data_IF_416914858668
#
_entry.id   IF_416914858668
#
_cell.length_a   1.000
_cell.length_b   1.000
_cell.length_c   1.000
_cell.angle_alpha   90.00
_cell.angle_beta   90.00
_cell.angle_gamma   90.00
#
_symmetry.space_group_name_H-M   'P 1'
#
loop_
_entity.id
_entity.type
_entity.pdbx_description
1 polymer ?
#
# COMPACT_ATOMS: atom_id res chain seq x y z
N UNK A 1 -21.13 20.04 41.07
CA UNK A 1 -22.20 20.02 40.08
C UNK A 1 -21.46 20.92 38.91
N UNK A 2 -21.33 20.84 37.84
CA UNK A 2 -20.93 21.84 37.01
C UNK A 2 -21.51 22.90 36.39
N UNK A 3 -21.84 24.17 36.22
CA UNK A 3 -22.81 24.48 35.92
C UNK A 3 -22.30 24.60 34.15
N UNK A 4 -23.40 23.40 33.51
CA UNK A 4 -23.26 23.86 32.01
C UNK A 4 -23.86 24.95 31.30
N UNK A 5 -23.67 26.15 30.72
CA UNK A 5 -23.33 27.44 30.51
C UNK A 5 -24.15 26.98 29.10
N UNK A 6 -25.57 26.51 27.94
CA UNK A 6 -25.97 26.54 26.65
C UNK A 6 -25.47 27.25 25.77
N UNK A 7 -24.74 28.58 26.07
CA UNK A 7 -24.01 29.22 24.99
C UNK A 7 -22.73 29.19 25.23
N UNK A 8 -21.79 28.43 25.99
CA UNK A 8 -20.86 28.12 25.65
C UNK A 8 -20.14 26.96 25.14
N UNK A 9 -19.46 26.64 23.62
CA UNK A 9 -19.01 25.30 23.56
C UNK A 9 -17.90 24.71 23.84
N UNK A 10 -18.13 23.56 24.23
CA UNK A 10 -17.22 22.97 25.00
C UNK A 10 -16.43 22.28 23.57
N UNK A 11 -15.31 23.05 23.51
CA UNK A 11 -14.32 22.64 22.72
C UNK A 11 -13.55 21.24 23.00
N UNK A 12 -13.65 20.83 24.30
CA UNK A 12 -12.81 19.76 24.59
C UNK A 12 -13.74 18.35 24.38
N UNK A 13 -14.91 18.69 24.48
CA UNK A 13 -15.99 17.96 23.74
C UNK A 13 -15.98 17.55 22.69
N UNK A 14 -16.03 18.38 21.89
CA UNK A 14 -15.83 18.76 20.50
C UNK A 14 -14.46 17.99 19.67
N UNK A 15 -13.59 18.25 20.21
CA UNK A 15 -12.01 18.23 19.75
C UNK A 15 -11.50 16.37 19.67
N UNK A 16 -13.31 15.91 20.75
CA UNK A 16 -12.67 14.43 21.19
C UNK A 16 -13.71 13.75 19.83
N UNK A 17 -14.61 14.67 19.53
CA UNK A 17 -15.51 13.91 18.38
C UNK A 17 -15.04 13.26 17.34
N UNK A 18 -14.95 11.62 17.03
CA UNK A 18 -14.34 10.95 15.89
C UNK A 18 -14.82 11.71 14.94
N UNK A 19 -16.38 11.85 14.76
CA UNK A 19 -17.04 12.78 13.08
C UNK A 19 -15.68 14.07 13.13
N UNK A 20 -15.59 14.62 13.81
CA UNK A 20 -15.14 16.32 13.68
C UNK A 20 -13.42 16.07 13.59
N UNK A 21 -13.22 14.99 13.96
CA UNK A 21 -11.40 15.04 13.85
C UNK A 21 -11.27 14.18 12.52
N UNK A 22 -12.77 13.63 11.70
CA UNK A 22 -12.54 13.16 9.95
C UNK A 22 -12.05 14.04 9.11
N UNK A 23 -13.16 15.12 10.00
CA UNK A 23 -13.20 16.24 8.83
C UNK A 23 -12.20 17.28 8.89
N UNK A 24 -10.99 17.42 9.89
CA UNK A 24 -10.08 18.52 9.96
C UNK A 24 -9.00 18.04 9.30
N UNK A 25 -8.52 19.00 8.13
CA UNK A 25 -7.21 18.72 7.48
C UNK A 25 -6.13 18.73 8.64
N UNK A 26 -4.93 18.19 8.22
CA UNK A 26 -3.75 18.33 9.09
C UNK A 26 -3.20 19.79 8.97
N UNK A 27 -3.39 20.59 7.78
CA UNK A 27 -3.24 21.93 8.58
C UNK A 27 -3.91 22.47 9.78
N UNK A 28 -5.59 22.30 9.46
CA UNK A 28 -6.38 22.63 10.46
C UNK A 28 -6.20 22.03 12.13
N UNK A 29 -5.38 21.06 12.03
CA UNK A 29 -5.18 20.12 13.16
C UNK A 29 -4.19 21.06 13.90
N UNK A 30 -3.05 21.30 13.01
CA UNK A 30 -1.89 22.21 13.26
C UNK A 30 -1.95 23.74 13.50
N UNK A 31 -2.95 24.06 12.91
CA UNK A 31 -3.40 25.53 13.78
C UNK A 31 -4.12 24.96 15.38
N UNK A 32 -5.00 24.47 15.10
CA UNK A 32 -5.83 24.19 16.18
C UNK A 32 -4.86 23.89 17.59
N UNK A 33 -3.44 22.86 17.21
CA UNK A 33 -2.78 22.60 18.29
C UNK A 33 -1.95 23.70 18.92
N UNK A 34 -1.84 24.78 17.91
CA UNK A 34 -1.23 26.35 18.35
C UNK A 34 -2.10 27.16 19.43
N UNK A 35 -3.17 27.21 19.65
CA UNK A 35 -4.23 27.34 20.42
C UNK A 35 -4.24 27.38 22.00
N UNK A 36 -3.65 26.19 22.54
CA UNK A 36 -3.43 25.83 24.19
C UNK A 36 -2.78 24.47 24.19
N UNK A 37 -2.69 24.18 25.03
CA UNK A 37 -1.75 23.13 25.59
C UNK A 37 -2.78 21.84 25.90
N UNK A 38 -4.15 22.06 25.78
CA UNK A 38 -5.30 20.82 25.80
C UNK A 38 -5.32 20.77 24.19
N UNK A 39 -5.72 21.60 23.48
CA UNK A 39 -5.63 21.19 22.04
C UNK A 39 -4.57 20.51 21.19
N UNK A 40 -3.63 21.20 22.11
CA UNK A 40 -1.92 20.29 21.57
C UNK A 40 -2.36 18.85 21.82
N UNK A 41 -2.52 18.63 23.50
CA UNK A 41 -2.79 17.04 23.62
C UNK A 41 -3.86 16.43 23.16
N UNK A 42 -4.86 16.85 22.78
CA UNK A 42 -5.82 16.25 22.02
C UNK A 42 -5.82 16.15 20.30
N UNK A 43 -4.78 17.02 19.40
CA UNK A 43 -4.47 16.60 18.11
C UNK A 43 -3.20 15.12 18.46
N UNK A 44 -2.49 15.24 19.05
CA UNK A 44 -1.40 14.37 18.95
C UNK A 44 -1.93 13.28 18.14
N UNK A 45 -2.88 12.33 18.72
CA UNK A 45 -3.12 11.08 17.57
C UNK A 45 -3.02 11.70 16.42
N UNK A 46 -3.83 12.41 15.95
CA UNK A 46 -3.95 13.30 14.10
C UNK A 46 -2.41 13.85 13.72
N UNK A 47 -1.77 14.53 14.78
CA UNK A 47 -0.52 14.96 14.10
C UNK A 47 0.51 14.05 13.75
N UNK A 48 0.73 13.26 14.92
CA UNK A 48 1.85 12.01 15.09
C UNK A 48 1.16 10.76 14.70
N UNK A 49 0.05 10.34 13.81
CA UNK A 49 -0.45 9.38 13.09
C UNK A 49 0.57 8.67 12.37
N UNK A 50 1.49 9.36 11.37
CA UNK A 50 2.39 8.68 10.27
C UNK A 50 3.80 9.18 10.40
N UNK A 51 4.52 8.49 10.42
CA UNK A 51 5.81 8.98 10.38
C UNK A 51 6.41 8.14 9.14
N UNK A 52 7.20 9.37 8.69
CA UNK A 52 7.79 9.12 6.97
C UNK A 52 9.22 9.88 6.91
N UNK A 53 9.50 8.79 6.39
CA UNK A 53 11.59 8.73 6.31
C UNK A 53 11.36 8.84 5.13
N UNK A 54 12.90 8.98 4.37
CA UNK A 54 13.50 9.33 2.94
C UNK A 54 12.27 10.43 2.39
N UNK A 55 12.37 10.48 1.00
CA UNK A 55 12.66 11.21 0.26
C UNK A 55 11.47 11.16 -0.85
N UNK A 56 10.26 11.37 -1.32
CA UNK A 56 9.53 10.96 -2.39
C UNK A 56 10.54 11.88 -3.54
N UNK A 57 10.22 11.52 -4.57
CA UNK A 57 10.93 11.52 -5.96
C UNK A 57 10.47 13.10 -6.31
N UNK A 58 9.02 13.84 -5.92
CA UNK A 58 8.88 15.21 -6.39
C UNK A 58 9.86 16.39 -5.26
N UNK A 59 10.23 15.77 -4.15
CA UNK A 59 10.62 16.30 -2.97
C UNK A 59 12.21 16.78 -3.84
N UNK A 60 13.17 15.53 -4.34
CA UNK A 60 14.45 15.81 -4.92
C UNK A 60 14.52 17.09 -5.77
N UNK A 61 13.47 17.81 -5.59
CA UNK A 61 13.90 18.82 -6.45
C UNK A 61 14.53 19.91 -5.69
N UNK A 62 13.74 19.95 -4.81
CA UNK A 62 14.01 21.30 -3.49
C UNK A 62 15.52 20.54 -2.93
N UNK A 63 15.42 19.55 -2.75
CA UNK A 63 16.18 18.77 -1.96
C UNK A 63 17.57 18.58 -2.64
N UNK A 64 17.67 18.78 -3.72
CA UNK A 64 19.14 18.54 -4.70
C UNK A 64 19.58 19.80 -4.39
N UNK A 65 18.92 21.32 -4.46
CA UNK A 65 19.20 22.29 -3.68
C UNK A 65 20.07 22.76 -2.67
N UNK A 66 19.37 21.66 -1.40
CA UNK A 66 20.27 22.36 -0.42
C UNK A 66 20.98 21.04 0.31
N UNK A 67 21.17 19.67 -0.50
CA UNK A 67 21.81 18.39 -0.53
C UNK A 67 23.24 19.38 -1.25
N UNK A 68 23.41 19.98 -2.37
CA UNK A 68 24.65 20.90 -2.91
C UNK A 68 24.85 21.42 -1.89
N UNK A 69 24.24 22.19 -1.29
CA UNK A 69 25.01 23.22 -0.23
C UNK A 69 25.62 22.62 0.83
N UNK A 70 25.62 21.25 1.28
CA UNK A 70 26.20 20.83 2.27
C UNK A 70 25.47 21.17 3.39
N UNK A 71 24.52 21.63 3.47
CA UNK A 71 23.76 22.29 4.86
C UNK A 71 23.19 21.06 5.41
N UNK A 72 22.61 19.55 4.94
CA UNK A 72 21.88 18.88 6.06
C UNK A 72 22.57 17.20 5.66
N UNK A 73 23.03 17.15 6.54
CA UNK A 73 23.20 15.66 6.92
C UNK A 73 22.05 14.91 7.71
N UNK A 74 21.74 14.15 6.92
CA UNK A 74 20.42 13.07 6.82
C UNK A 74 20.69 12.42 8.17
N UNK A 75 21.78 11.75 8.52
CA UNK A 75 22.15 10.41 9.24
C UNK A 75 21.72 11.31 10.68
N UNK A 76 22.31 12.81 11.26
CA UNK A 76 22.01 13.09 11.78
C UNK A 76 20.84 13.52 12.46
N UNK A 77 19.76 13.64 10.97
CA UNK A 77 18.52 14.58 11.46
C UNK A 77 17.22 12.84 11.92
N UNK A 78 17.63 11.98 11.34
CA UNK A 78 17.26 10.67 11.86
C UNK A 78 17.81 9.84 13.00
N UNK A 79 19.14 10.16 13.23
CA UNK A 79 19.72 9.77 14.79
C UNK A 79 19.22 10.50 15.88
N UNK A 80 19.20 12.05 15.42
CA UNK A 80 18.36 12.81 16.60
C UNK A 80 17.00 12.53 16.78
N UNK A 81 16.36 12.30 15.63
CA UNK A 81 14.58 12.15 15.77
C UNK A 81 14.76 10.66 16.47
N UNK A 82 15.34 9.75 16.50
CA UNK A 82 15.41 7.97 16.77
C UNK A 82 15.97 8.65 18.40
N UNK A 83 16.84 9.44 18.49
CA UNK A 83 17.28 9.36 19.72
C UNK A 83 16.63 10.07 20.76
N UNK A 84 15.86 11.41 20.46
CA UNK A 84 15.40 12.23 20.81
C UNK A 84 13.51 12.34 21.02
N UNK A 85 13.13 11.15 19.66
CA UNK A 85 11.85 10.87 20.02
C UNK A 85 11.53 10.50 21.29
N UNK A 86 10.43 11.45 21.77
CA UNK A 86 10.07 11.56 23.21
C UNK A 86 9.23 9.70 23.37
N UNK A 87 9.10 8.68 24.10
CA UNK A 87 8.57 8.24 24.65
C UNK A 87 7.18 8.04 24.75
N UNK A 88 6.64 9.63 24.90
CA UNK A 88 5.68 10.23 25.08
C UNK A 88 4.73 10.42 23.66
N UNK A 89 5.58 10.24 22.85
CA UNK A 89 4.89 10.40 21.53
C UNK A 89 4.43 9.49 20.59
N UNK A 90 5.42 8.12 20.95
CA UNK A 90 5.99 7.20 19.95
C UNK A 90 4.30 6.25 19.94
N UNK A 91 3.62 6.25 21.22
CA UNK A 91 1.96 5.55 21.06
C UNK A 91 1.21 5.70 20.39
N UNK A 92 1.57 7.51 19.87
CA UNK A 92 0.20 8.14 18.90
C UNK A 92 0.85 7.46 17.07
N UNK A 93 2.23 7.26 16.93
CA UNK A 93 2.34 6.65 15.86
C UNK A 93 1.96 5.20 15.18
N UNK A 94 0.98 4.79 14.31
CA UNK A 94 0.60 4.16 13.65
C UNK A 94 0.90 3.41 12.29
N UNK A 95 1.18 4.19 11.56
CA UNK A 95 1.37 4.57 9.96
C UNK A 95 2.98 4.50 10.12
N UNK A 96 4.03 3.74 9.55
CA UNK A 96 5.58 3.72 8.80
C UNK A 96 5.46 3.72 7.04
N UNK A 97 5.56 5.20 6.70
CA UNK A 97 6.24 5.36 5.40
C UNK A 97 7.62 5.31 5.07
N UNK A 98 8.50 5.29 4.25
CA UNK A 98 9.75 4.93 4.02
C UNK A 98 9.98 5.04 2.61
N UNK A 99 10.64 6.17 2.02
CA UNK A 99 10.69 6.52 0.96
C UNK A 99 12.01 6.47 0.26
N UNK A 100 12.88 6.46 -0.35
CA UNK A 100 14.30 7.15 -1.73
C UNK A 100 15.35 7.51 -0.17
N UNK A 101 16.46 7.19 -0.15
CA UNK A 101 17.50 7.67 0.31
C UNK A 101 17.17 7.55 2.10
N UNK A 102 16.18 6.62 2.55
CA UNK A 102 16.71 6.21 3.69
C UNK A 102 17.28 4.67 4.13
N UNK A 103 18.21 4.91 4.80
CA UNK A 103 18.95 3.94 5.48
C UNK A 103 18.24 2.82 5.90
N UNK A 104 18.21 1.97 5.33
CA UNK A 104 17.23 0.92 4.78
C UNK A 104 17.42 -0.06 6.81
N UNK A 105 18.91 0.32 6.86
CA UNK A 105 19.38 -0.61 8.24
C UNK A 105 18.76 -0.07 9.96
N UNK A 106 18.13 0.97 9.61
CA UNK A 106 17.54 1.65 10.83
C UNK A 106 15.87 1.51 11.00
N UNK A 107 15.53 0.52 10.42
CA UNK A 107 13.92 -0.40 10.22
C UNK A 107 13.65 -0.73 11.32
N UNK A 108 14.72 -1.32 11.29
CA UNK A 108 14.99 -2.37 12.70
C UNK A 108 14.62 -1.80 14.59
N UNK A 109 15.73 -1.04 14.48
CA UNK A 109 15.61 0.43 15.77
C UNK A 109 14.22 0.80 15.49
N UNK A 110 13.77 1.43 14.38
CA UNK A 110 12.41 2.52 14.34
C UNK A 110 11.29 1.58 14.97
N UNK A 111 11.36 0.04 14.36
CA UNK A 111 10.13 -0.81 14.51
C UNK A 111 10.59 -1.66 16.44
N UNK A 112 11.01 -1.27 16.88
CA UNK A 112 11.76 -1.70 18.52
C UNK A 112 11.06 -0.65 19.13
N UNK A 113 11.34 0.86 18.24
CA UNK A 113 10.55 2.13 18.87
C UNK A 113 9.12 2.43 19.40
N UNK A 114 8.77 2.21 17.85
CA UNK A 114 7.24 2.69 17.87
C UNK A 114 6.69 1.16 17.41
N UNK A 115 6.57 0.71 18.45
CA UNK A 115 6.00 -0.92 18.33
C UNK A 115 4.19 -1.14 18.07
N UNK A 116 3.74 0.17 18.06
CA UNK A 116 2.01 0.09 18.13
C UNK A 116 2.04 0.28 16.56
N UNK A 117 2.60 0.26 15.51
CA UNK A 117 2.88 -0.15 13.85
C UNK A 117 1.73 -0.96 13.68
N UNK A 118 0.56 0.02 12.85
CA UNK A 118 -0.28 -0.90 12.05
C UNK A 118 -0.19 -1.07 10.28
N UNK A 119 0.40 -0.26 10.13
CA UNK A 119 0.38 -0.31 8.43
C UNK A 119 2.31 0.38 8.56
N UNK A 120 3.02 -0.61 7.32
CA UNK A 120 4.14 -0.09 6.77
C UNK A 120 4.17 0.20 5.33
N UNK A 121 4.76 1.13 4.72
CA UNK A 121 4.90 1.36 3.22
C UNK A 121 6.22 1.99 2.80
N UNK A 122 6.83 1.11 2.24
CA UNK A 122 7.83 1.38 1.31
C UNK A 122 8.32 1.41 0.28
N UNK A 123 8.85 2.19 -0.23
CA UNK A 123 8.74 2.90 -1.46
C UNK A 123 10.26 3.00 -1.84
N UNK A 124 10.36 2.19 -3.41
CA UNK A 124 11.45 2.43 -3.94
C UNK A 124 13.24 2.25 -3.48
N UNK A 125 13.18 1.30 -2.84
CA UNK A 125 13.91 0.99 -2.05
C UNK A 125 14.95 -0.69 -2.26
N UNK A 126 15.95 -0.22 -2.06
CA UNK A 126 16.59 -1.89 -1.83
C UNK A 126 16.58 -2.08 -0.35
N UNK A 127 16.39 -3.72 -0.11
CA UNK A 127 15.96 -3.92 0.92
C UNK A 127 16.83 -5.58 1.64
N UNK A 128 17.73 -5.40 2.11
CA UNK A 128 18.60 -7.27 2.43
C UNK A 128 17.14 -7.83 3.12
N UNK A 129 17.22 -9.31 2.74
CA UNK A 129 15.78 -9.70 2.96
C UNK A 129 15.70 -9.82 4.36
N UNK A 130 16.77 -10.32 5.27
CA UNK A 130 16.87 -10.23 6.60
C UNK A 130 16.47 -9.07 7.50
N UNK A 131 17.16 -7.92 6.83
CA UNK A 131 16.38 -6.81 7.72
C UNK A 131 14.86 -6.98 7.57
N UNK A 132 14.01 -6.71 6.30
CA UNK A 132 13.04 -6.95 6.46
C UNK A 132 11.97 -7.89 7.21
N UNK A 133 12.98 -9.06 7.22
CA UNK A 133 12.23 -10.54 7.69
C UNK A 133 12.84 -10.03 9.74
N UNK A 134 13.59 -9.34 9.69
CA UNK A 134 13.72 -9.30 11.23
C UNK A 134 12.85 -7.96 11.68
N UNK A 135 12.87 -6.82 10.95
CA UNK A 135 11.39 -6.01 11.36
C UNK A 135 9.65 -6.38 10.90
N UNK A 136 9.39 -7.68 10.20
CA UNK A 136 8.52 -8.27 10.54
C UNK A 136 7.93 -8.91 11.36
N UNK A 137 8.79 -9.58 12.35
CA UNK A 137 8.68 -10.10 13.33
C UNK A 137 8.81 -9.78 14.19
N UNK A 138 9.10 -8.44 14.89
CA UNK A 138 8.42 -7.63 15.73
C UNK A 138 7.34 -6.72 15.85
N UNK A 139 6.54 -6.65 14.66
CA UNK A 139 5.62 -5.92 14.21
C UNK A 139 4.18 -6.58 14.71
N UNK A 140 4.11 -6.40 15.88
CA UNK A 140 2.95 -7.45 17.01
C UNK A 140 1.65 -7.17 16.21
N UNK A 141 1.37 -6.02 15.81
CA UNK A 141 0.08 -4.95 15.46
C UNK A 141 -0.09 -4.76 13.88
N UNK A 142 0.81 -5.40 12.81
CA UNK A 142 1.06 -5.06 11.70
C UNK A 142 -0.23 -5.37 11.04
N UNK A 143 -1.17 -4.35 10.13
CA UNK A 143 -2.43 -4.85 9.55
C UNK A 143 -2.01 -4.82 8.11
N UNK A 144 -1.16 -3.61 7.51
CA UNK A 144 -0.77 -3.42 6.14
C UNK A 144 0.51 -3.13 6.08
N UNK A 145 0.69 -4.45 4.74
CA UNK A 145 2.18 -3.92 4.15
C UNK A 145 2.08 -3.78 3.06
N UNK A 146 2.40 -2.40 2.84
CA UNK A 146 2.71 -2.03 1.22
C UNK A 146 3.92 -1.91 0.61
N UNK A 147 4.63 -2.58 -0.41
CA UNK A 147 5.84 -2.46 -1.03
C UNK A 147 5.45 -1.79 -2.34
N UNK A 148 6.37 -0.63 -2.53
CA UNK A 148 5.66 -0.31 -4.34
C UNK A 148 7.31 -0.09 -4.46
N UNK A 149 7.83 -0.92 -6.07
CA UNK A 149 9.12 -1.00 -6.21
C UNK A 149 10.26 -1.09 -5.73
N UNK A 150 9.79 -2.23 -4.82
CA UNK A 150 11.13 -2.68 -3.70
C UNK A 150 11.38 -3.99 -4.50
N UNK A 151 12.94 -3.39 -3.47
CA UNK A 151 13.69 -4.97 -4.52
C UNK A 151 14.30 -5.59 -3.13
N UNK A 152 14.20 -6.82 -2.89
CA UNK A 152 14.58 -7.61 -1.78
C UNK A 152 15.83 -8.61 -2.37
N UNK A 153 16.73 -8.12 -1.37
CA UNK A 153 17.61 -8.60 -1.96
C UNK A 153 18.22 -9.84 -0.38
N UNK A 154 18.47 -11.50 -1.28
CA UNK A 154 18.35 -12.35 -0.85
C UNK A 154 19.91 -12.51 -0.85
N UNK A 155 21.04 -12.81 0.37
CA UNK A 155 22.13 -13.38 -0.01
C UNK A 155 23.05 -14.46 0.72
N UNK A 156 24.03 -15.15 0.03
CA UNK A 156 23.95 -16.62 0.61
C UNK A 156 23.84 -17.16 1.61
N UNK A 157 24.23 -16.17 2.67
CA UNK A 157 23.86 -16.59 4.18
C UNK A 157 22.65 -16.25 4.80
N UNK A 158 21.46 -16.19 4.09
CA UNK A 158 20.49 -15.40 4.42
C UNK A 158 19.61 -17.53 3.97
N UNK A 159 19.59 -18.23 4.53
CA UNK A 159 19.34 -19.71 5.10
C UNK A 159 17.42 -19.21 5.33
N UNK A 160 16.84 -19.46 4.39
CA UNK A 160 15.36 -19.63 4.95
C UNK A 160 14.72 -20.95 4.45
N UNK A 161 14.27 -21.62 5.44
CA UNK A 161 13.65 -23.00 5.44
C UNK A 161 11.99 -22.49 5.31
N UNK A 162 11.47 -21.62 5.49
CA UNK A 162 10.04 -21.23 5.86
C UNK A 162 9.47 -20.30 4.91
N UNK A 163 8.30 -19.65 5.60
CA UNK A 163 7.89 -18.51 4.85
C UNK A 163 8.83 -17.35 4.76
N UNK A 164 8.58 -16.30 3.80
CA UNK A 164 9.60 -15.56 3.22
C UNK A 164 9.67 -14.28 4.62
N UNK A 165 8.10 -13.86 4.81
CA UNK A 165 7.85 -13.17 5.80
C UNK A 165 6.90 -13.64 6.94
N UNK A 166 7.49 -13.23 8.27
CA UNK A 166 6.55 -13.62 9.11
C UNK A 166 5.50 -12.86 9.52
N UNK A 167 4.13 -12.61 9.49
CA UNK A 167 3.44 -11.95 9.59
C UNK A 167 2.47 -11.95 10.66
N UNK A 168 2.22 -11.21 11.97
CA UNK A 168 0.69 -11.27 12.31
C UNK A 168 -0.35 -12.20 12.28
N UNK A 169 -1.10 -12.77 12.91
CA UNK A 169 -2.88 -13.05 12.87
C UNK A 169 -3.53 -12.24 11.68
N UNK A 170 -2.91 -10.67 12.37
CA UNK A 170 -3.99 -9.91 12.45
C UNK A 170 -3.91 -9.08 11.02
N UNK A 171 -2.94 -9.97 10.21
CA UNK A 171 -2.92 -9.03 9.19
C UNK A 171 -3.67 -9.32 8.34
N UNK A 172 -4.01 -8.15 7.66
CA UNK A 172 -4.98 -8.39 6.65
C UNK A 172 -5.25 -7.45 5.31
N UNK A 173 -4.09 -7.04 4.98
CA UNK A 173 -3.76 -5.71 3.28
C UNK A 173 -2.35 -6.02 3.21
N UNK A 174 -2.13 -6.78 1.73
CA UNK A 174 -0.76 -7.01 1.27
C UNK A 174 -1.06 -6.38 0.13
N UNK A 175 0.12 -5.21 -0.38
CA UNK A 175 0.10 -4.45 -1.81
C UNK A 175 1.50 -5.01 -1.85
N UNK A 176 1.76 -5.45 -3.20
CA UNK A 176 3.14 -5.52 -4.13
C UNK A 176 2.85 -5.36 -5.23
N UNK A 177 3.66 -3.93 -5.35
CA UNK A 177 3.63 -3.54 -6.81
C UNK A 177 4.81 -2.90 -7.46
N UNK A 178 5.28 -3.75 -8.09
CA UNK A 178 6.55 -3.86 -9.34
C UNK A 178 7.85 -4.25 -8.10
N UNK A 179 7.52 -5.53 -7.62
CA UNK A 179 8.63 -5.85 -6.69
C UNK A 179 9.51 -6.88 -6.83
N UNK A 180 10.64 -7.02 -6.43
CA UNK A 180 11.20 -8.03 -6.99
C UNK A 180 12.26 -8.59 -5.75
N UNK A 181 12.73 -10.22 -5.83
CA UNK A 181 13.40 -10.57 -5.16
C UNK A 181 15.27 -10.93 -6.01
N UNK A 182 15.71 -10.47 -5.69
CA UNK A 182 17.23 -10.74 -6.57
C UNK A 182 18.15 -11.85 -5.65
N UNK A 183 18.32 -13.10 -5.92
CA UNK A 183 19.72 -13.53 -4.92
C UNK A 183 20.88 -13.28 -5.59
N UNK A 184 21.59 -12.81 -4.43
CA UNK A 184 22.66 -12.17 -4.45
C UNK A 184 23.86 -13.05 -4.42
N UNK A 185 24.88 -13.16 -5.28
CA UNK A 185 26.21 -14.36 -4.81
C UNK A 185 27.18 -13.78 -3.94
N UNK A 186 27.19 -12.32 -3.24
CA UNK A 186 27.57 -11.81 -2.11
C UNK A 186 27.01 -12.65 -0.74
N UNK A 187 27.96 -12.92 0.03
CA UNK A 187 27.71 -14.02 1.58
C UNK A 187 27.00 -12.86 2.43
N UNK A 188 27.37 -11.16 2.28
CA UNK A 188 26.39 -10.17 2.90
C UNK A 188 26.20 -9.25 2.28
N UNK A 189 25.76 -7.97 2.71
CA UNK A 189 25.79 -6.81 1.65
C UNK A 189 26.65 -6.13 1.83
N UNK A 190 27.14 -5.69 0.81
CA UNK A 190 28.07 -4.38 -0.23
C UNK A 190 27.72 -3.35 0.65
N UNK A 191 26.48 -3.14 0.71
CA UNK A 191 26.21 -1.47 1.12
C UNK A 191 26.40 -1.02 2.67
N UNK A 192 27.40 -1.73 3.24
CA UNK A 192 28.76 -1.76 4.25
C UNK A 192 29.54 -0.69 3.57
N UNK A 193 29.51 -0.53 2.23
CA UNK A 193 30.72 0.12 1.38
C UNK A 193 30.52 0.57 -0.37
N UNK A 194 29.07 1.01 0.00
CA UNK A 194 28.34 1.87 -1.41
C UNK A 194 28.18 0.86 -2.68
N UNK A 195 27.60 -0.35 -2.39
CA UNK A 195 27.42 -1.05 -4.23
C UNK A 195 25.81 -0.77 -4.47
N UNK A 196 26.69 -0.66 -5.94
CA UNK A 196 24.89 -0.08 -6.96
C UNK A 196 24.78 -1.66 -7.77
N UNK A 197 23.21 -1.91 -7.19
CA UNK A 197 22.63 -3.11 -7.72
C UNK A 197 21.98 -3.16 -9.29
N UNK A 198 22.02 -2.11 -9.51
CA UNK A 198 21.20 -1.57 -10.99
C UNK A 198 22.10 -2.33 -12.01
N UNK A 199 23.41 -1.94 -12.14
CA UNK A 199 24.03 -2.29 -13.26
C UNK A 199 24.29 -3.75 -13.14
N UNK A 200 24.21 -4.61 -12.19
CA UNK A 200 24.69 -6.12 -13.10
C UNK A 200 23.38 -6.72 -13.59
N UNK A 201 23.63 -7.86 -14.27
CA UNK A 201 22.85 -8.51 -15.11
C UNK A 201 21.79 -9.49 -14.11
N UNK A 202 21.41 -9.32 -12.79
CA UNK A 202 20.96 -10.29 -11.82
C UNK A 202 19.37 -10.31 -12.02
N UNK A 203 19.28 -11.64 -12.28
CA UNK A 203 18.09 -11.85 -12.64
C UNK A 203 17.11 -11.59 -11.74
N UNK A 204 16.37 -10.49 -11.61
CA UNK A 204 15.36 -9.85 -10.72
C UNK A 204 14.02 -11.29 -10.91
N UNK A 205 13.94 -11.97 -10.12
CA UNK A 205 12.68 -12.40 -9.57
C UNK A 205 11.33 -11.85 -8.77
N UNK A 206 10.30 -11.55 -10.12
CA UNK A 206 9.11 -11.19 -9.33
C UNK A 206 8.55 -11.28 -7.96
N UNK A 207 8.48 -10.30 -6.98
CA UNK A 207 8.00 -10.85 -5.59
C UNK A 207 6.80 -10.90 -5.85
N UNK A 208 6.32 -11.93 -5.12
CA UNK A 208 4.41 -12.32 -5.00
C UNK A 208 3.98 -12.67 -3.87
N UNK A 209 4.92 -13.52 -3.13
CA UNK A 209 4.55 -13.65 -1.93
C UNK A 209 3.38 -15.03 -2.16
N UNK A 210 2.85 -15.52 -3.10
CA UNK A 210 1.13 -16.53 -3.24
C UNK A 210 1.75 -18.01 -2.67
N UNK A 211 3.06 -18.07 -2.07
CA UNK A 211 3.21 -19.55 -1.86
C UNK A 211 2.78 -19.03 0.40
N UNK A 212 2.55 -17.90 0.44
CA UNK A 212 2.39 -18.17 1.98
C UNK A 212 0.84 -17.89 2.07
N UNK A 213 0.45 -17.88 3.87
CA UNK A 213 -0.56 -18.10 4.36
C UNK A 213 -1.03 -17.24 5.29
N UNK A 214 -2.05 -16.21 4.75
CA UNK A 214 -2.54 -15.15 5.61
C UNK A 214 -3.96 -15.04 6.26
N UNK A 215 -4.31 -15.68 6.85
CA UNK A 215 -5.45 -16.09 7.43
C UNK A 215 -6.63 -15.68 7.51
N UNK A 216 -6.65 -13.96 7.63
CA UNK A 216 -7.17 -12.65 7.89
C UNK A 216 -7.17 -11.58 6.44
N UNK A 217 -6.31 -11.97 5.54
CA UNK A 217 -6.49 -11.44 4.56
C UNK A 217 -7.67 -10.58 3.94
N UNK A 218 -7.85 -9.65 3.87
CA UNK A 218 -9.05 -8.64 3.32
C UNK A 218 -8.92 -8.19 1.62
N UNK A 219 -7.86 -7.70 1.59
CA UNK A 219 -6.79 -6.97 0.84
C UNK A 219 -5.79 -7.49 0.41
N UNK A 220 -6.05 -7.82 -1.00
CA UNK A 220 -4.33 -8.18 -1.94
C UNK A 220 -4.66 -7.16 -3.25
N UNK A 221 -3.47 -6.69 -3.24
CA UNK A 221 -2.43 -5.99 -4.76
C UNK A 221 -1.52 -6.84 -5.11
N UNK A 222 -1.41 -7.32 -6.78
CA UNK A 222 -0.24 -7.47 -7.39
C UNK A 222 -0.22 -6.54 -8.70
N UNK A 223 0.59 -6.17 -8.56
CA UNK A 223 1.10 -5.03 -10.30
C UNK A 223 2.43 -5.80 -10.29
N UNK A 224 2.64 -5.48 -11.64
CA UNK A 224 3.99 -5.80 -12.47
C UNK A 224 4.31 -7.14 -12.69
N UNK A 225 3.54 -8.14 -12.36
CA UNK A 225 4.01 -9.33 -12.53
C UNK A 225 3.98 -9.76 -13.74
N UNK A 226 4.30 -11.63 -13.85
CA UNK A 226 4.29 -12.07 -15.11
C UNK A 226 2.88 -12.65 -15.39
N UNK A 227 1.99 -13.09 -16.74
CA UNK A 227 1.38 -13.99 -16.73
C UNK A 227 1.55 -15.22 -16.82
N UNK A 228 3.06 -15.77 -16.18
CA UNK A 228 2.86 -17.12 -15.92
C UNK A 228 2.45 -17.53 -14.57
N UNK A 229 2.51 -16.58 -13.75
CA UNK A 229 2.28 -16.89 -12.34
C UNK A 229 0.73 -16.80 -12.20
N UNK A 230 0.17 -17.28 -13.42
CA UNK A 230 -1.41 -17.03 -13.12
C UNK A 230 -1.92 -18.09 -12.31
N UNK A 231 -1.56 -18.99 -12.46
CA UNK A 231 -2.11 -20.73 -12.02
C UNK A 231 -1.88 -20.38 -10.33
N UNK A 232 -0.63 -20.03 -10.29
CA UNK A 232 -0.36 -19.54 -8.34
C UNK A 232 -1.41 -18.66 -8.12
N UNK A 233 -1.28 -17.64 -8.94
CA UNK A 233 -1.88 -16.49 -8.07
C UNK A 233 -3.95 -17.12 -8.00
N UNK A 234 -4.27 -18.38 -8.85
CA UNK A 234 -5.53 -18.61 -8.71
C UNK A 234 -5.72 -19.41 -7.45
N UNK A 235 -4.60 -20.36 -7.13
CA UNK A 235 -4.50 -21.47 -6.24
C UNK A 235 -4.65 -20.28 -4.71
N UNK A 236 -3.61 -19.06 -4.78
CA UNK A 236 -3.74 -18.41 -3.66
C UNK A 236 -5.05 -17.75 -3.37
N UNK A 237 -5.90 -17.11 -3.89
CA UNK A 237 -7.38 -16.65 -4.31
C UNK A 237 -8.35 -17.78 -3.53
N UNK A 238 -7.90 -19.14 -3.94
CA UNK A 238 -8.70 -19.90 -3.48
C UNK A 238 -8.63 -20.32 -1.36
N UNK A 239 -7.01 -20.27 -1.31
CA UNK A 239 -7.14 -20.13 -0.20
C UNK A 239 -7.47 -18.90 0.47
N UNK A 240 -8.18 -18.08 0.08
CA UNK A 240 -7.86 -16.91 1.05
C UNK A 240 -9.21 -16.27 0.47
N UNK A 241 -10.22 -17.10 0.90
CA UNK A 241 -11.91 -16.87 0.94
C UNK A 241 -12.04 -15.47 1.37
N UNK A 242 -11.56 -14.90 2.48
CA UNK A 242 -12.04 -13.50 3.25
C UNK A 242 -11.34 -12.00 2.11
N UNK A 243 -11.06 -12.46 0.95
CA UNK A 243 -10.09 -11.38 0.16
C UNK A 243 -11.21 -10.49 -0.10
N UNK A 244 -11.67 -9.34 -0.19
CA UNK A 244 -13.13 -8.91 -1.00
C UNK A 244 -12.75 -7.52 -1.48
N UNK A 245 -11.04 -6.95 -1.67
CA UNK A 245 -10.19 -6.01 -2.04
C UNK A 245 -9.40 -6.40 -3.09
N UNK A 246 -9.34 -6.77 -4.09
CA UNK A 246 -8.46 -7.43 -5.02
C UNK A 246 -7.76 -6.05 -6.17
N UNK A 247 -6.82 -5.87 -6.19
CA UNK A 247 -6.40 -5.65 -7.24
C UNK A 247 -5.32 -6.09 -8.30
N UNK A 248 -4.96 -6.09 -8.99
CA UNK A 248 -4.60 -6.76 -10.48
C UNK A 248 -3.49 -6.34 -11.57
N UNK A 249 -2.86 -6.63 -12.09
CA UNK A 249 -2.65 -6.09 -13.05
C UNK A 249 -3.27 -6.69 -14.60
N UNK A 250 -3.13 -5.98 -15.65
CA UNK A 250 -4.39 -6.81 -16.22
C UNK A 250 -3.35 -8.08 -17.35
N UNK A 251 -2.41 -7.35 -17.77
CA UNK A 251 -1.87 -9.19 -18.23
C UNK A 251 -1.93 -10.26 -17.18
N UNK A 252 -2.41 -9.67 -15.77
CA UNK A 252 -2.55 -11.49 -14.81
C UNK A 252 -4.42 -12.11 -15.63
N UNK A 253 -4.64 -10.80 -16.33
CA UNK A 253 -6.03 -11.56 -16.89
C UNK A 253 -6.05 -12.75 -17.84
N UNK A 254 -5.70 -13.34 -17.38
CA UNK A 254 -6.21 -15.32 -18.29
C UNK A 254 -7.78 -15.47 -18.50
N UNK A 255 -7.67 -16.41 -19.47
CA UNK A 255 -9.41 -16.64 -19.28
C UNK A 255 -9.99 -17.30 -18.28
N UNK A 256 -8.94 -18.02 -17.84
CA UNK A 256 -8.95 -19.14 -17.04
C UNK A 256 -9.08 -18.05 -15.53
N UNK A 257 -8.44 -17.23 -15.26
CA UNK A 257 -8.39 -16.12 -14.00
C UNK A 257 -9.67 -15.22 -14.20
N UNK A 258 -10.06 -14.78 -15.35
CA UNK A 258 -11.22 -13.95 -15.69
C UNK A 258 -12.36 -15.13 -14.97
N UNK A 259 -12.63 -15.83 -15.78
CA UNK A 259 -13.88 -17.03 -14.85
C UNK A 259 -13.98 -17.61 -13.87
N UNK A 260 -12.34 -17.26 -13.08
CA UNK A 260 -12.57 -17.64 -11.61
C UNK A 260 -12.83 -17.10 -10.70
N UNK A 261 -12.10 -15.49 -11.35
CA UNK A 261 -13.05 -14.56 -10.40
C UNK A 261 -14.38 -14.02 -10.56
N UNK A 262 -14.71 -14.19 -11.54
CA UNK A 262 -16.77 -13.62 -11.75
C UNK A 262 -17.03 -14.76 -10.54
N UNK A 263 -16.73 -15.92 -11.08
CA UNK A 263 -17.38 -17.08 -9.90
C UNK A 263 -17.10 -16.67 -8.15
N UNK A 264 -16.25 -15.79 -7.94
CA UNK A 264 -15.99 -15.63 -6.17
C UNK A 264 -16.62 -14.62 -5.62
N UNK A 265 -17.57 -15.30 -4.59
CA UNK A 265 -18.49 -14.14 -3.92
C UNK A 265 -18.02 -13.18 -3.12
N UNK A 266 -16.41 -13.43 -2.28
CA UNK A 266 -15.70 -12.30 -1.43
C UNK A 266 -15.67 -11.46 -2.16
N UNK A 267 -14.70 -11.30 -3.45
CA UNK A 267 -14.47 -10.26 -3.93
C UNK A 267 -15.62 -9.20 -4.25
N UNK A 268 -15.66 -7.69 -3.89
CA UNK A 268 -16.59 -7.36 -3.97
C UNK A 268 -15.97 -5.70 -5.07
N UNK A 269 -14.67 -5.66 -4.45
CA UNK A 269 -13.71 -4.46 -5.18
C UNK A 269 -12.68 -5.13 -5.99
N UNK A 270 -12.80 -4.49 -7.36
CA UNK A 270 -11.78 -5.13 -8.40
C UNK A 270 -11.18 -3.70 -8.95
N UNK A 271 -9.97 -3.53 -9.08
CA UNK A 271 -9.46 -2.96 -9.30
C UNK A 271 -8.35 -3.45 -10.63
N UNK A 272 -8.49 -3.26 -11.79
CA UNK A 272 -7.36 -3.49 -12.47
C UNK A 272 -6.28 -2.60 -13.42
N UNK A 273 -5.23 -2.81 -13.35
CA UNK A 273 -3.92 -1.68 -13.67
C UNK A 273 -3.86 -2.28 -14.82
N UNK A 274 -3.84 -1.23 -16.28
CA UNK A 274 -3.68 -1.85 -17.42
C UNK A 274 -1.77 -2.00 -17.40
N UNK A 275 -1.20 -3.24 -17.80
CA UNK A 275 0.05 -3.38 -18.17
C UNK A 275 0.00 -4.34 -19.91
N UNK A 276 -1.22 -3.91 -20.17
CA UNK A 276 -1.16 -5.07 -21.57
C UNK A 276 -1.88 -6.34 -21.32
N UNK A 277 -3.37 -6.03 -21.90
CA UNK A 277 -4.31 -7.25 -21.91
C UNK A 277 -4.27 -7.66 -23.01
N UNK A 278 -4.88 -9.38 -22.79
CA UNK A 278 -4.83 -9.79 -24.04
C UNK A 278 -6.43 -9.18 -24.70
N UNK A 279 -6.40 -8.52 -26.11
CA UNK A 279 -7.42 -8.31 -26.36
C UNK A 279 -8.76 -9.30 -26.80
N UNK A 280 -8.10 -11.03 -26.98
CA UNK A 280 -8.95 -11.77 -27.69
C UNK A 280 -9.75 -12.86 -26.36
N UNK A 281 -9.42 -11.98 -24.88
CA UNK A 281 -10.26 -12.44 -23.96
C UNK A 281 -12.02 -12.46 -23.87
N UNK A 282 -12.47 -13.26 -23.69
CA UNK A 282 -13.77 -12.80 -23.01
C UNK A 282 -14.20 -12.89 -21.75
N UNK A 283 -14.61 -11.64 -21.81
CA UNK A 283 -14.91 -10.99 -20.12
C UNK A 283 -16.16 -11.67 -20.02
N UNK A 284 -16.14 -12.59 -18.68
CA UNK A 284 -17.33 -13.08 -18.20
C UNK A 284 -18.30 -12.09 -17.64
N UNK A 285 -19.48 -12.63 -16.91
CA UNK A 285 -20.31 -11.34 -16.29
C UNK A 285 -19.67 -11.30 -14.86
N UNK A 286 -19.45 -10.58 -13.93
CA UNK A 286 -19.04 -10.25 -12.76
C UNK A 286 -20.53 -9.94 -11.86
N UNK A 287 -21.40 -11.04 -11.39
CA UNK A 287 -22.45 -10.46 -10.52
C UNK A 287 -22.09 -9.76 -9.20
N UNK A 288 -21.21 -10.52 -8.18
CA UNK A 288 -20.54 -9.73 -7.16
C UNK A 288 -19.95 -9.06 -7.05
N UNK A 289 -19.16 -8.09 -7.91
CA UNK A 289 -18.30 -7.27 -8.08
C UNK A 289 -19.27 -5.76 -7.66
N UNK A 290 -19.30 -4.87 -6.95
CA UNK A 290 -19.77 -3.76 -6.40
C UNK A 290 -19.02 -2.90 -6.24
N UNK A 291 -17.70 -2.38 -6.54
CA UNK A 291 -16.66 -1.41 -6.86
C UNK A 291 -16.32 -1.84 -8.14
N UNK A 292 -15.68 -1.40 -9.15
CA UNK A 292 -14.92 -1.27 -10.17
C UNK A 292 -13.91 -0.15 -10.77
N UNK A 293 -12.85 -0.84 -11.00
CA UNK A 293 -11.84 0.51 -11.13
C UNK A 293 -11.18 -0.15 -12.12
N UNK A 294 -11.11 0.78 -13.44
CA UNK A 294 -10.18 0.12 -14.56
C UNK A 294 -9.18 1.03 -15.28
N UNK A 295 -8.07 1.53 -15.66
CA UNK A 295 -7.31 2.29 -15.75
C UNK A 295 -6.31 1.69 -16.93
N UNK A 296 -6.93 1.69 -18.18
CA UNK A 296 -6.22 1.99 -19.45
C UNK A 296 -5.01 3.22 -19.85
N UNK A 297 -3.62 2.92 -20.03
CA UNK A 297 -2.80 3.53 -20.70
C UNK A 297 -2.79 3.71 -22.03
N UNK A 298 -3.47 2.98 -22.90
CA UNK A 298 -3.37 2.77 -24.19
C UNK A 298 -5.03 2.41 -24.83
N UNK A 299 -5.31 3.61 -26.06
CA UNK A 299 -6.49 3.78 -26.41
C UNK A 299 -7.20 2.70 -27.52
N UNK A 300 -5.98 1.56 -27.75
CA UNK A 300 -6.35 0.05 -27.82
C UNK A 300 -6.98 -0.82 -27.33
N UNK A 301 -7.52 -0.25 -25.81
CA UNK A 301 -8.59 -1.23 -25.09
C UNK A 301 -9.71 -0.60 -24.76
N UNK A 302 -9.65 0.01 -25.92
CA UNK A 302 -11.35 1.04 -25.87
C UNK A 302 -12.57 -0.55 -26.07
N UNK A 303 -12.51 -1.34 -26.78
CA UNK A 303 -13.36 -2.46 -27.05
C UNK A 303 -13.77 -3.40 -25.75
N UNK A 304 -12.13 -4.06 -24.92
CA UNK A 304 -12.17 -4.48 -23.96
C UNK A 304 -12.70 -4.00 -22.81
N UNK A 305 -12.23 -3.01 -22.24
CA UNK A 305 -12.78 -2.29 -21.62
C UNK A 305 -14.55 -2.05 -21.87
N UNK A 306 -14.82 -1.44 -22.62
CA UNK A 306 -16.41 -1.37 -23.04
C UNK A 306 -17.05 -3.10 -22.37
N UNK A 307 -16.46 -4.14 -23.05
CA UNK A 307 -16.85 -5.60 -22.25
C UNK A 307 -16.47 -5.52 -21.34
N UNK A 308 -15.70 -4.98 -19.92
CA UNK A 308 -15.48 -5.19 -18.92
C UNK A 308 -17.15 -4.18 -17.86
N UNK A 309 -17.22 -3.42 -18.33
CA UNK A 309 -17.85 -2.04 -17.91
C UNK A 309 -19.20 -2.70 -18.19
N UNK A 310 -20.09 -3.05 -19.51
CA UNK A 310 -21.09 -3.78 -19.62
C UNK A 310 -21.27 -5.43 -18.89
N UNK A 311 -20.35 -5.94 -18.72
CA UNK A 311 -20.83 -7.07 -18.09
C UNK A 311 -20.41 -6.94 -16.20
N UNK A 312 -20.44 -5.80 -15.94
CA UNK A 312 -20.88 -5.55 -14.52
C UNK A 312 -22.00 -5.54 -14.40
N UNK A 313 -22.90 -6.31 -13.73
CA UNK A 313 -24.22 -6.02 -13.47
C UNK A 313 -24.62 -5.77 -12.21
N UNK A 314 -23.88 -5.08 -11.29
CA UNK A 314 -24.41 -4.56 -10.08
C UNK A 314 -23.43 -3.87 -9.15
N UNK A 315 -23.03 -2.96 -9.96
CA UNK A 315 -22.07 -1.68 -9.33
C UNK A 315 -22.79 -0.55 -8.30
N UNK A 316 -22.07 -0.33 -7.14
CA UNK A 316 -22.12 0.83 -6.17
C UNK A 316 -21.19 2.32 -7.00
N UNK A 317 -19.94 1.79 -7.24
CA UNK A 317 -19.17 2.78 -7.45
C UNK A 317 -18.19 2.24 -9.19
N UNK A 318 -18.33 2.99 -9.63
CA UNK A 318 -17.57 2.91 -10.74
C UNK A 318 -16.45 4.02 -11.10
N UNK A 319 -14.98 3.65 -11.26
CA UNK A 319 -14.33 4.35 -11.94
C UNK A 319 -13.56 3.84 -13.55
N UNK A 320 -14.06 4.74 -14.12
CA UNK A 320 -13.67 4.34 -15.57
C UNK A 320 -12.50 5.29 -16.71
N UNK A 321 -11.88 5.24 -17.43
CA UNK A 321 -11.23 6.02 -18.21
C UNK A 321 -12.68 6.71 -19.29
N UNK A 322 -11.87 7.78 -19.94
CA UNK A 322 -12.91 8.62 -20.91
C UNK A 322 -12.52 7.46 -22.42
N UNK A 323 -13.22 7.23 -23.33
CA UNK A 323 -13.56 6.75 -24.44
C UNK A 323 -14.41 6.84 -25.54
N UNK A 324 -13.94 6.16 -26.51
CA UNK A 324 -15.24 6.54 -27.50
C UNK A 324 -16.35 5.69 -27.26
N UNK A 325 -17.42 6.75 -27.61
CA UNK A 325 -18.86 5.65 -27.10
C UNK A 325 -19.24 5.87 -25.45
N UNK A 326 -18.45 6.75 -24.79
CA UNK A 326 -18.59 7.16 -23.45
C UNK A 326 -20.05 6.95 -22.84
N UNK A 327 -20.79 7.82 -23.63
CA UNK A 327 -22.17 7.77 -23.53
C UNK A 327 -23.40 6.76 -23.91
N UNK A 328 -23.13 6.15 -24.83
CA UNK A 328 -23.26 4.76 -25.04
C UNK A 328 -23.33 3.76 -23.83
N UNK A 329 -21.97 3.73 -23.84
CA UNK A 329 -21.92 2.46 -22.97
C UNK A 329 -22.04 3.14 -20.93
N UNK A 330 -22.08 4.21 -20.98
CA UNK A 330 -22.70 4.76 -19.71
C UNK A 330 -24.55 4.78 -19.48
N UNK A 331 -24.65 4.61 -20.55
CA UNK A 331 -26.11 4.13 -20.51
C UNK A 331 -26.56 2.77 -20.54
N UNK A 332 -25.80 1.62 -20.97
CA UNK A 332 -25.78 0.54 -20.32
C UNK A 332 -25.36 0.05 -18.83
N UNK A 333 -24.19 0.76 -18.58
CA UNK A 333 -23.93 0.55 -17.23
C UNK A 333 -25.02 0.77 -16.12
N UNK A 334 -25.41 2.18 -16.42
CA UNK A 334 -26.85 2.72 -15.50
C UNK A 334 -27.58 1.36 -15.44
N UNK A 335 -28.31 1.07 -16.75
CA UNK A 335 -29.06 -0.08 -17.08
C UNK A 335 -29.08 -1.23 -16.19
N UNK A 336 -27.55 -1.75 -16.08
CA UNK A 336 -27.11 -2.91 -15.95
C UNK A 336 -26.54 -2.58 -14.29
N UNK A 337 -26.61 -1.90 -13.77
CA UNK A 337 -26.44 -1.64 -12.59
C UNK A 337 -27.51 -0.21 -11.52
N UNK A 338 -28.56 -0.39 -11.41
CA UNK A 338 -29.12 0.57 -10.69
C UNK A 338 -28.91 1.09 -8.64
N UNK A 339 -28.18 0.48 -8.80
CA UNK A 339 -27.29 0.77 -7.20
C UNK A 339 -26.20 1.88 -7.51
N UNK A 340 -25.71 2.22 -8.70
CA UNK A 340 -24.43 2.91 -8.83
C UNK A 340 -24.69 4.40 -8.44
N UNK A 341 -24.07 4.69 -7.37
CA UNK A 341 -23.96 6.22 -6.87
C UNK A 341 -23.59 7.52 -7.59
N UNK A 342 -24.45 8.04 -8.01
CA UNK A 342 -24.30 9.24 -9.02
C UNK A 342 -23.10 10.31 -7.65
#
# INVERSE_FOLDING_TARGET
MLHFNPREIDWCFVLNLKEFNSYLSLTDAIEISQLNNLCRQKQKPKLFSILKYGLKNEDLTIFNRELVKGKLNFENIVKDFINEAPKTISQYFVELAIHNYFNIYKLVPIVDIFNNLNSISIFNIFIPLKVIVASCERLRFLKALKLEKVTLVQFQTDLNTGPLLKLPSEFSCLVLSDCYLIKSELTEDPLKLAYNYDNEAISKNQLYMLDQNFSNLESYTVIGSKSTVTPALIDFLDRHPLITNLTLSSNLLTQNALNFISELPSIKNLNIEDRGIDPSLIIPIFPHIRNFKLYFHSSQFNSIGHEFYTKLTNLNSLSMNYFRNFAETLTEILQNSPNLKN
#
